data_IF_494146890493
#
_entry.id   IF_494146890493
#
_cell.length_a   1.000
_cell.length_b   1.000
_cell.length_c   1.000
_cell.angle_alpha   90.00
_cell.angle_beta   90.00
_cell.angle_gamma   90.00
#
_symmetry.space_group_name_H-M   'P 1'
#
loop_
_entity.id
_entity.type
_entity.pdbx_description
1 polymer ?
#
# COMPACT_ATOMS: atom_id res chain seq x y z
N UNK A 1 -72.32 17.64 -2.06
CA UNK A 1 -72.20 17.28 -3.63
C UNK A 1 -70.68 17.20 -3.40
N UNK A 2 -69.56 16.60 -3.35
CA UNK A 2 -68.51 16.39 -4.28
C UNK A 2 -66.91 17.45 -3.72
N UNK A 3 -66.21 16.25 -3.47
CA UNK A 3 -65.14 15.03 -3.79
C UNK A 3 -63.80 15.06 -3.04
N UNK A 4 -63.73 14.26 -2.56
CA UNK A 4 -62.63 14.18 -2.00
C UNK A 4 -60.79 13.86 -2.87
N UNK A 5 -60.24 14.79 -2.44
CA UNK A 5 -58.82 14.45 -3.33
C UNK A 5 -57.64 13.80 -2.26
N UNK A 6 -56.91 13.29 -2.21
CA UNK A 6 -56.02 12.05 -1.33
C UNK A 6 -54.58 12.33 -2.16
N UNK A 7 -53.68 12.93 -1.57
CA UNK A 7 -52.45 12.96 -2.51
C UNK A 7 -51.56 12.51 -1.28
N UNK A 8 -50.66 11.21 -1.49
CA UNK A 8 -49.64 10.85 -0.93
C UNK A 8 -48.36 11.33 -0.68
N UNK A 9 -47.90 10.73 0.51
CA UNK A 9 -47.05 11.29 1.43
C UNK A 9 -45.65 10.44 0.20
N UNK A 10 -44.52 10.89 -0.39
CA UNK A 10 -43.73 10.33 -1.18
C UNK A 10 -42.67 10.17 -0.13
N UNK A 11 -42.00 9.33 0.57
CA UNK A 11 -40.92 8.91 1.07
C UNK A 11 -39.67 9.06 0.33
N UNK A 12 -38.89 10.02 0.18
CA UNK A 12 -37.96 10.38 -0.79
C UNK A 12 -36.74 9.72 0.07
N UNK A 13 -36.52 8.28 -0.82
CA UNK A 13 -35.56 7.26 -0.46
C UNK A 13 -34.43 8.07 -0.64
N UNK A 14 -33.50 8.78 0.06
CA UNK A 14 -32.27 8.88 -0.36
C UNK A 14 -31.38 8.55 -1.04
N UNK A 15 -30.54 8.77 -2.71
CA UNK A 15 -29.91 7.46 -3.08
C UNK A 15 -28.50 7.49 -2.78
N UNK A 16 -27.82 8.07 -1.50
CA UNK A 16 -27.04 7.88 -0.73
C UNK A 16 -26.75 6.48 -0.40
N UNK A 17 -27.52 5.63 -0.42
CA UNK A 17 -27.29 4.05 0.59
C UNK A 17 -26.87 3.20 -0.85
N UNK A 18 -27.46 3.26 -1.98
CA UNK A 18 -27.33 2.81 -2.65
C UNK A 18 -25.84 2.47 -3.46
N UNK A 19 -25.69 3.75 -3.51
CA UNK A 19 -24.28 3.88 -3.91
C UNK A 19 -23.12 3.30 -3.49
N UNK A 20 -22.93 3.77 -2.17
CA UNK A 20 -22.05 2.84 -1.28
C UNK A 20 -22.27 1.53 -1.42
N UNK A 21 -23.11 1.12 -1.18
CA UNK A 21 -23.30 -0.64 -1.70
C UNK A 21 -22.59 -1.13 -3.01
N UNK A 22 -23.14 -0.14 -4.17
CA UNK A 22 -22.16 -0.53 -5.31
C UNK A 22 -20.77 -0.24 -5.65
N UNK A 23 -20.23 -0.01 -4.77
CA UNK A 23 -18.93 0.59 -4.50
C UNK A 23 -18.12 -0.57 -4.34
N UNK A 24 -18.99 -1.13 -2.86
CA UNK A 24 -18.54 -2.01 -2.61
C UNK A 24 -18.52 -3.18 -2.96
N UNK A 25 -19.90 -3.43 -3.91
CA UNK A 25 -20.12 -5.00 -4.44
C UNK A 25 -19.52 -5.00 -5.91
N UNK A 26 -19.39 -3.80 -6.32
CA UNK A 26 -18.05 -4.31 -7.63
C UNK A 26 -16.81 -4.51 -7.41
N UNK A 27 -16.52 -4.21 -6.31
CA UNK A 27 -14.69 -4.79 -5.68
C UNK A 27 -15.02 -6.06 -5.98
N UNK A 28 -16.18 -6.76 -4.93
CA UNK A 28 -15.97 -8.58 -5.11
C UNK A 28 -16.32 -9.22 -6.57
N UNK A 29 -17.01 -8.82 -7.68
CA UNK A 29 -16.83 -9.02 -9.03
C UNK A 29 -16.04 -8.94 -9.79
N UNK A 30 -14.81 -8.77 -9.44
CA UNK A 30 -13.32 -8.19 -10.05
C UNK A 30 -12.91 -9.49 -10.12
N UNK A 31 -12.56 -9.97 -9.44
CA UNK A 31 -11.32 -11.16 -8.86
C UNK A 31 -9.72 -10.65 -8.81
N UNK A 32 -10.00 -9.05 -8.55
CA UNK A 32 -9.17 -8.06 -8.81
C UNK A 32 -8.48 -7.87 -7.26
N UNK A 33 -7.69 -8.51 -6.19
CA UNK A 33 -7.10 -7.69 -5.10
C UNK A 33 -6.28 -6.05 -5.07
N UNK A 34 -6.44 -5.53 -4.19
CA UNK A 34 -6.30 -4.35 -3.63
C UNK A 34 -5.39 -3.81 -2.87
N UNK A 35 -4.39 -3.04 -2.61
CA UNK A 35 -4.05 -1.87 -2.25
C UNK A 35 -3.62 -0.28 -2.26
N UNK A 36 -4.20 -0.04 -1.67
CA UNK A 36 -3.94 1.74 -1.83
C UNK A 36 -3.85 2.26 -0.53
N UNK A 37 -3.09 3.35 -0.36
CA UNK A 37 -2.87 3.82 1.09
C UNK A 37 -1.99 4.93 0.68
N UNK A 38 -1.84 6.14 2.10
CA UNK A 38 -0.25 6.91 2.32
C UNK A 38 -0.46 6.70 3.66
N UNK A 39 0.68 6.62 4.01
CA UNK A 39 1.69 6.99 5.27
C UNK A 39 3.07 7.04 5.57
N UNK A 40 3.39 7.12 6.63
CA UNK A 40 4.51 7.07 7.62
C UNK A 40 4.91 6.68 8.21
N UNK A 41 6.56 6.24 8.68
CA UNK A 41 7.07 5.48 9.60
C UNK A 41 8.37 5.87 9.90
N UNK A 42 8.96 5.92 11.31
CA UNK A 42 10.34 6.18 11.62
C UNK A 42 11.22 5.33 12.16
N UNK A 43 12.22 4.97 11.34
CA UNK A 43 13.15 4.04 11.79
C UNK A 43 13.64 4.02 13.38
N UNK A 44 13.34 3.39 13.98
CA UNK A 44 14.28 3.08 15.48
C UNK A 44 15.64 2.47 15.40
N UNK A 45 16.27 1.93 14.25
CA UNK A 45 17.61 0.82 14.15
C UNK A 45 18.52 1.66 14.16
N UNK A 46 19.74 1.26 15.02
CA UNK A 46 21.15 1.53 14.83
C UNK A 46 21.21 1.98 13.43
N UNK A 47 21.80 2.85 13.34
CA UNK A 47 22.77 3.66 12.19
C UNK A 47 21.37 4.52 11.10
N UNK A 48 20.25 4.29 11.20
CA UNK A 48 18.93 5.06 10.76
C UNK A 48 17.86 6.03 12.01
N UNK A 49 18.30 5.93 12.61
CA UNK A 49 16.96 6.27 14.18
C UNK A 49 16.83 7.41 13.90
N UNK A 50 15.71 7.58 14.05
CA UNK A 50 15.16 9.25 13.67
C UNK A 50 14.91 9.08 12.40
N UNK A 51 15.20 8.36 11.42
CA UNK A 51 14.58 8.44 9.73
C UNK A 51 13.33 8.67 9.79
N UNK A 52 12.71 9.31 8.90
CA UNK A 52 11.26 9.30 8.39
C UNK A 52 11.22 9.05 6.96
N UNK A 53 10.44 7.69 6.77
CA UNK A 53 9.90 7.70 5.41
C UNK A 53 8.37 7.73 5.47
N UNK A 54 8.34 8.46 4.19
CA UNK A 54 6.78 8.52 3.69
C UNK A 54 6.77 8.08 2.43
N UNK A 55 5.19 7.21 2.36
CA UNK A 55 5.15 6.47 1.45
C UNK A 55 3.79 6.37 1.30
N UNK A 56 3.73 6.29 -0.35
CA UNK A 56 2.15 5.58 -1.22
C UNK A 56 2.08 4.38 -2.04
N UNK A 57 1.46 3.50 -1.92
CA UNK A 57 0.87 3.00 -2.66
C UNK A 57 -0.06 3.01 -3.21
N UNK A 58 -0.55 2.74 -4.83
CA UNK A 58 -1.87 2.39 -4.99
C UNK A 58 -1.37 1.11 -6.46
N UNK A 59 -1.67 -0.25 -5.86
CA UNK A 59 -2.00 -1.40 -6.69
C UNK A 59 -2.96 -2.19 -7.03
N UNK A 60 -3.04 -2.67 -8.08
CA UNK A 60 -4.24 -3.65 -8.10
C UNK A 60 -3.12 -4.84 -8.75
N UNK A 61 -4.23 -6.55 -7.98
CA UNK A 61 -3.28 -7.51 -9.25
C UNK A 61 -4.75 -8.27 -9.28
N UNK A 62 -4.46 -8.93 -10.65
CA UNK A 62 -5.57 -9.80 -10.83
C UNK A 62 -5.34 -11.01 -10.89
N UNK A 63 -6.45 -12.09 -10.92
CA UNK A 63 -6.62 -13.20 -10.53
C UNK A 63 -4.98 -13.96 -11.26
N UNK A 64 -5.40 -13.96 -12.51
CA UNK A 64 -3.59 -14.21 -13.25
C UNK A 64 -2.90 -13.64 -12.58
N UNK A 65 -2.26 -13.32 -11.97
CA UNK A 65 -0.98 -12.83 -11.17
C UNK A 65 -0.48 -11.11 -12.34
N UNK A 66 -1.23 -10.76 -13.26
CA UNK A 66 -0.94 -9.28 -13.48
C UNK A 66 -1.07 -8.55 -12.52
N UNK A 67 0.38 -7.45 -12.16
CA UNK A 67 0.28 -6.59 -11.45
C UNK A 67 0.27 -4.76 -12.21
N UNK A 68 -0.09 -4.12 -11.46
CA UNK A 68 0.17 -2.64 -12.11
C UNK A 68 -0.14 -1.74 -10.59
N UNK A 69 0.49 -0.98 -10.33
CA UNK A 69 0.30 0.00 -9.21
C UNK A 69 1.75 0.76 -9.36
N UNK A 70 2.17 1.43 -8.66
CA UNK A 70 3.03 2.50 -7.90
C UNK A 70 3.43 2.82 -6.65
N UNK A 71 4.28 3.10 -6.26
CA UNK A 71 4.64 3.35 -4.54
C UNK A 71 5.62 4.19 -4.95
N UNK A 72 4.95 5.08 -3.57
CA UNK A 72 5.72 6.65 -3.51
C UNK A 72 6.45 6.76 -2.63
N UNK A 73 7.91 6.49 -2.79
CA UNK A 73 8.56 7.51 -1.42
C UNK A 73 9.19 8.49 -1.06
N UNK A 74 9.44 8.55 -0.24
CA UNK A 74 10.25 10.43 0.39
C UNK A 74 11.06 9.41 1.84
N UNK A 75 12.48 9.99 1.94
CA UNK A 75 13.40 9.63 2.82
C UNK A 75 13.65 10.82 3.52
N UNK A 76 13.54 11.46 4.84
CA UNK A 76 14.13 12.35 5.36
C UNK A 76 15.00 11.98 6.52
N UNK A 77 16.00 12.66 6.85
CA UNK A 77 17.30 12.81 8.23
C UNK A 77 16.15 13.17 9.09
N UNK A 78 16.50 12.77 10.48
CA UNK A 78 15.90 13.42 11.55
C UNK A 78 15.81 14.76 11.68
N UNK A 79 16.68 15.69 11.29
CA UNK A 79 16.63 17.25 10.96
C UNK A 79 15.91 17.50 10.02
N UNK A 80 15.34 16.62 9.31
CA UNK A 80 14.03 16.93 7.71
C UNK A 80 15.02 17.00 6.85
N UNK A 81 16.52 16.76 6.24
CA UNK A 81 17.02 17.24 5.29
C UNK A 81 16.15 16.11 4.31
N UNK A 82 15.73 16.14 2.88
CA UNK A 82 15.54 15.30 1.88
C UNK A 82 16.92 14.39 1.88
N UNK A 83 17.14 12.70 1.91
CA UNK A 83 18.20 12.25 1.42
C UNK A 83 17.47 11.79 -0.17
N UNK A 84 16.59 11.43 -0.44
CA UNK A 84 15.74 10.64 -1.28
C UNK A 84 14.08 11.28 -1.59
N UNK A 85 13.62 11.21 -2.93
CA UNK A 85 12.01 10.52 -3.19
C UNK A 85 11.84 10.32 -4.32
N UNK A 86 10.78 9.64 -5.14
CA UNK A 86 10.43 9.29 -5.98
C UNK A 86 9.26 8.26 -6.51
N UNK A 87 9.43 7.65 -7.53
CA UNK A 87 8.27 6.60 -7.90
C UNK A 87 8.71 5.26 -7.90
N UNK A 88 8.57 4.19 -7.53
CA UNK A 88 8.64 2.80 -8.13
C UNK A 88 7.56 2.15 -8.71
N UNK A 89 7.90 0.95 -9.62
CA UNK A 89 6.58 0.58 -9.99
C UNK A 89 6.38 -0.97 -9.17
N UNK A 90 5.48 -1.02 -8.74
CA UNK A 90 4.88 -2.51 -8.50
C UNK A 90 4.44 -3.33 -9.79
N UNK A 91 5.70 -4.27 -9.58
CA UNK A 91 5.77 -5.45 -10.21
C UNK A 91 5.21 -6.20 -9.97
N UNK A 92 5.29 -6.94 -8.22
CA UNK A 92 4.21 -7.88 -8.05
C UNK A 92 3.30 -7.51 -6.62
N UNK A 93 2.31 -8.02 -6.54
CA UNK A 93 1.21 -7.52 -5.47
C UNK A 93 0.85 -9.42 -4.89
N UNK A 94 0.98 -9.37 -3.93
CA UNK A 94 0.10 -10.22 -3.17
C UNK A 94 -0.55 -9.65 -2.10
N UNK A 95 -2.22 -10.16 -2.11
CA UNK A 95 -3.05 -10.36 -0.65
C UNK A 95 -3.45 -11.24 -0.05
N UNK A 96 -3.19 -11.40 1.40
CA UNK A 96 -4.08 -12.59 2.04
C UNK A 96 -4.62 -11.92 3.43
N UNK A 97 -5.85 -11.97 3.54
CA UNK A 97 -6.38 -11.32 4.51
C UNK A 97 -6.18 -10.03 4.28
N UNK A 98 -5.54 -9.50 5.65
CA UNK A 98 -5.21 -7.99 6.20
C UNK A 98 -3.88 -7.95 5.67
N UNK A 99 -3.31 -8.95 5.00
CA UNK A 99 -2.06 -8.43 4.57
C UNK A 99 -1.49 -8.18 2.93
N UNK A 100 -0.72 -7.11 2.80
CA UNK A 100 -0.20 -7.35 1.72
C UNK A 100 1.38 -6.98 1.10
N UNK A 101 1.94 -7.85 0.61
CA UNK A 101 3.07 -7.63 0.04
C UNK A 101 3.48 -7.10 -1.16
N UNK A 102 4.53 -6.42 -1.14
CA UNK A 102 4.40 -6.06 -2.42
C UNK A 102 5.95 -5.72 -2.97
N UNK A 103 6.38 -6.09 -4.54
CA UNK A 103 7.71 -5.51 -4.85
C UNK A 103 7.30 -4.17 -5.89
N UNK A 104 7.92 -2.98 -5.53
CA UNK A 104 8.25 -1.92 -6.30
C UNK A 104 9.83 -1.84 -6.99
N UNK A 105 9.68 -1.82 -8.34
CA UNK A 105 10.75 -1.35 -8.82
C UNK A 105 11.45 0.33 -8.84
N UNK A 106 12.15 0.97 -8.75
CA UNK A 106 12.88 1.93 -9.42
C UNK A 106 12.98 1.73 -11.03
N UNK A 107 12.70 2.56 -11.76
CA UNK A 107 12.84 2.34 -13.42
C UNK A 107 14.15 3.16 -13.44
N UNK A 108 14.60 1.90 -14.31
CA UNK A 108 16.29 2.48 -14.77
C UNK A 108 16.16 3.83 -15.24
N UNK A 109 17.38 4.74 -14.73
CA UNK A 109 17.58 5.90 -15.32
C UNK A 109 16.64 6.63 -14.52
N UNK A 110 15.70 6.86 -13.40
CA UNK A 110 15.25 7.32 -12.49
C UNK A 110 16.23 7.42 -10.60
N UNK A 111 16.18 8.71 -10.49
CA UNK A 111 17.21 8.78 -9.19
C UNK A 111 18.43 8.87 -9.38
N UNK A 112 19.14 8.73 -8.42
CA UNK A 112 20.67 8.41 -8.37
C UNK A 112 21.06 7.23 -8.05
N UNK A 113 20.19 6.25 -7.54
CA UNK A 113 20.04 4.56 -7.05
C UNK A 113 20.20 3.77 -8.24
N UNK A 114 21.46 2.99 -8.71
CA UNK A 114 21.09 1.88 -9.49
C UNK A 114 20.02 0.42 -9.12
N UNK A 115 19.50 -0.09 -9.32
CA UNK A 115 19.43 -1.48 -8.85
C UNK A 115 18.29 -1.34 -7.93
N UNK A 116 17.46 -0.18 -8.18
CA UNK A 116 16.55 0.15 -6.32
C UNK A 116 15.62 -0.86 -6.58
N UNK A 117 15.41 -1.67 -5.78
CA UNK A 117 14.19 -2.47 -5.59
C UNK A 117 13.29 -2.27 -3.69
N UNK A 118 12.24 -1.88 -3.60
CA UNK A 118 11.91 -1.53 -2.50
C UNK A 118 10.94 -3.52 -2.26
N UNK A 119 10.98 -3.95 -1.35
CA UNK A 119 10.04 -5.12 -0.90
C UNK A 119 9.31 -5.02 0.37
N UNK A 120 7.93 -4.77 0.93
CA UNK A 120 7.03 -4.02 1.54
C UNK A 120 6.21 -4.97 1.75
N UNK A 121 5.88 -5.18 3.06
CA UNK A 121 4.66 -6.06 3.76
C UNK A 121 4.11 -4.41 4.36
N UNK A 122 2.93 -4.61 3.86
CA UNK A 122 1.63 -3.93 4.88
C UNK A 122 0.58 -4.98 5.46
N UNK A 123 0.47 -4.58 6.80
CA UNK A 123 -0.38 -5.51 7.62
C UNK A 123 -1.81 -4.32 8.33
N UNK A 124 -2.45 -4.35 7.90
CA UNK A 124 -4.37 -4.06 7.97
C UNK A 124 -4.15 -3.86 9.79
N UNK A 125 -3.97 -2.93 10.83
CA UNK A 125 -4.10 -3.19 11.89
C UNK A 125 -5.82 -3.06 12.41
N UNK A 126 -6.78 -2.72 11.47
CA UNK A 126 -7.86 -2.65 12.10
C UNK A 126 -8.00 -1.59 12.84
N UNK A 127 -8.25 -2.03 14.24
CA UNK A 127 -8.74 -0.77 15.13
C UNK A 127 -7.06 0.33 15.46
N UNK A 128 -6.13 -0.90 15.05
CA UNK A 128 -4.67 -0.32 15.57
C UNK A 128 -4.31 0.35 14.00
N UNK A 129 -3.13 0.91 14.51
CA UNK A 129 -2.23 1.41 13.41
C UNK A 129 -1.68 0.66 12.50
N UNK A 130 -1.64 0.67 11.09
CA UNK A 130 -0.74 -0.43 10.51
C UNK A 130 0.31 -0.72 10.85
N UNK A 131 0.80 -1.22 10.60
CA UNK A 131 2.16 -1.66 10.35
C UNK A 131 2.86 -1.89 8.82
N UNK A 132 4.03 -1.69 9.03
CA UNK A 132 4.65 -1.79 7.85
C UNK A 132 6.26 -3.10 8.08
N UNK A 133 6.40 -3.69 7.27
CA UNK A 133 8.28 -4.16 7.20
C UNK A 133 8.42 -3.78 5.80
N UNK A 134 9.70 -2.99 5.57
CA UNK A 134 10.81 -3.43 4.42
C UNK A 134 11.92 -3.44 4.52
N UNK A 135 12.08 -3.82 3.33
CA UNK A 135 13.92 -4.03 2.34
C UNK A 135 14.12 -3.55 1.55
N UNK A 136 14.69 -2.86 1.19
CA UNK A 136 15.58 -2.14 0.17
C UNK A 136 16.85 -2.86 -0.33
N UNK A 137 17.02 -2.80 -1.80
CA UNK A 137 18.17 -3.53 -2.78
C UNK A 137 18.59 -2.41 -3.46
N UNK A 138 19.75 -1.95 -2.85
CA UNK A 138 20.38 -0.75 -4.24
C UNK A 138 21.64 -1.01 -4.51
N UNK A 139 22.06 -0.76 -5.70
CA UNK A 139 23.68 -0.03 -5.78
C UNK A 139 24.35 -1.37 -6.21
N UNK A 140 23.48 -2.65 -6.60
CA UNK A 140 23.53 -3.77 -7.07
C UNK A 140 24.54 -3.99 -8.30
N UNK A 141 24.93 -5.11 -8.66
CA UNK A 141 25.20 -5.19 -10.35
C UNK A 141 24.57 -5.88 -10.76
N UNK A 142 22.83 -6.82 -10.09
CA UNK A 142 22.16 -7.04 -10.91
C UNK A 142 21.11 -6.38 -10.19
N UNK A 143 20.19 -7.00 -11.24
CA UNK A 143 18.88 -6.57 -11.27
C UNK A 143 17.87 -6.66 -10.31
N UNK A 144 17.23 -6.33 -9.43
CA UNK A 144 16.02 -6.33 -8.03
C UNK A 144 15.47 -7.79 -9.20
N UNK A 145 15.12 -9.05 -8.44
CA UNK A 145 14.24 -9.75 -8.76
C UNK A 145 12.37 -8.66 -8.80
N UNK A 146 11.97 -9.10 -9.58
CA UNK A 146 10.32 -8.91 -9.80
C UNK A 146 9.09 -9.11 -9.22
N UNK A 147 9.64 -10.54 -8.51
CA UNK A 147 8.47 -11.84 -8.07
C UNK A 147 8.41 -10.88 -6.82
N UNK A 148 7.38 -11.00 -5.98
CA UNK A 148 6.56 -10.61 -5.03
C UNK A 148 7.63 -11.51 -3.35
N UNK A 149 8.44 -10.52 -2.67
CA UNK A 149 9.82 -11.21 -1.86
C UNK A 149 9.12 -10.45 -0.58
N UNK A 150 8.53 -12.05 0.78
CA UNK A 150 8.22 -10.93 2.07
C UNK A 150 9.53 -10.68 2.58
N UNK A 151 9.34 -9.12 3.16
CA UNK A 151 10.82 -8.84 3.93
C UNK A 151 10.82 -9.73 5.03
N UNK A 152 9.77 -10.27 5.70
CA UNK A 152 9.97 -10.52 6.95
C UNK A 152 10.91 -12.18 6.67
N UNK A 153 10.36 -12.79 5.49
CA UNK A 153 10.78 -14.74 5.44
C UNK A 153 11.68 -14.75 4.89
N UNK A 154 12.05 -14.07 3.61
CA UNK A 154 12.71 -14.26 1.86
C UNK A 154 14.16 -13.45 2.02
N UNK A 155 14.43 -12.38 3.34
CA UNK A 155 14.72 -11.26 3.16
C UNK A 155 15.60 -11.06 4.23
N UNK A 156 17.32 -10.99 4.48
CA UNK A 156 18.09 -12.49 3.72
C UNK A 156 17.44 -13.12 4.89
N UNK A 157 17.76 -14.92 4.35
CA UNK A 157 17.47 -15.72 4.61
C UNK A 157 18.20 -16.27 6.04
N UNK A 158 17.80 -15.96 7.01
CA UNK A 158 18.75 -16.50 8.39
C UNK A 158 18.84 -15.08 9.01
N UNK A 159 18.22 -14.38 8.79
CA UNK A 159 18.22 -13.37 9.75
C UNK A 159 17.47 -12.93 10.73
N UNK A 160 18.02 -11.82 11.98
CA UNK A 160 16.56 -11.78 12.67
C UNK A 160 15.48 -11.05 11.98
N UNK A 161 14.59 -11.41 12.63
CA UNK A 161 13.07 -10.58 12.79
C UNK A 161 12.86 -8.95 12.26
N UNK A 162 13.05 -9.12 10.50
CA UNK A 162 12.69 -7.76 10.67
C UNK A 162 11.77 -6.67 11.59
N UNK A 163 12.17 -5.37 11.96
CA UNK A 163 11.40 -4.90 12.75
C UNK A 163 9.81 -4.43 12.09
N UNK A 164 8.88 -4.26 12.61
CA UNK A 164 7.32 -3.54 11.94
C UNK A 164 7.41 -2.42 12.33
N UNK A 165 7.71 -1.25 12.09
CA UNK A 165 7.03 -0.39 12.34
C UNK A 165 5.76 0.29 12.16
N UNK A 166 5.14 1.03 13.19
CA UNK A 166 3.06 1.51 13.31
C UNK A 166 3.62 2.61 12.23
N UNK A 167 2.82 2.62 11.17
CA UNK A 167 2.19 3.67 10.39
C UNK A 167 1.58 4.71 11.14
N UNK A 168 2.40 5.75 11.40
CA UNK A 168 1.90 6.98 12.86
C UNK A 168 0.82 7.63 11.74
N UNK A 169 1.03 7.84 10.49
CA UNK A 169 -0.41 9.14 10.05
C UNK A 169 -0.61 8.02 8.99
N UNK A 170 -1.66 8.68 8.55
CA UNK A 170 -2.20 7.49 7.15
C UNK A 170 -3.00 5.82 7.34
N UNK A 171 -2.98 5.16 6.69
CA UNK A 171 -3.72 3.82 6.33
C UNK A 171 -3.40 3.09 5.33
N UNK A 172 -3.84 2.13 5.08
CA UNK A 172 -4.57 1.07 3.88
C UNK A 172 -5.60 0.45 4.00
N UNK A 173 -5.96 0.61 3.17
CA UNK A 173 -7.01 -0.49 2.62
C UNK A 173 -6.60 -1.45 1.37
N UNK A 174 -6.76 -2.48 2.24
CA UNK A 174 -6.28 -4.15 1.69
C UNK A 174 -7.85 -4.57 1.20
N UNK A 175 -8.32 -5.20 0.24
CA UNK A 175 -9.01 -5.70 -0.86
C UNK A 175 -8.68 -6.98 -1.16
N UNK A 176 -8.81 -8.47 -0.34
CA UNK A 176 -8.57 -9.24 -1.53
C UNK A 176 -9.76 -9.92 -2.31
#
# INVERSE_FOLDING_TARGET
MALATVAAAGVAASPSVAQAQQSEAMSVVAGWSVVAGLGHFVYDEPGVEGHRIWFGVQAVTAADGSTRGHFLYRHELPDGTLVGQGRADVTCLKVTGNVAVFTAIVPEGQGNVKNHGYYVKIIDGGSEPDQIVDAQAQNGTERPPTRCLDPETDLPPGSPQRPRYPVLIGGYAVHG
#
